data_IF_637892649222
#
_entry.id   IF_637892649222
#
_cell.length_a   1.000
_cell.length_b   1.000
_cell.length_c   1.000
_cell.angle_alpha   90.00
_cell.angle_beta   90.00
_cell.angle_gamma   90.00
#
_symmetry.space_group_name_H-M   'P 1'
#
loop_
_entity.id
_entity.type
_entity.pdbx_description
1 polymer ?
#
# COMPACT_ATOMS: atom_id res chain seq x y z
N UNK A 1 -2.80 7.52 13.62
CA UNK A 1 -2.21 6.45 14.21
C UNK A 1 -3.43 4.65 13.32
N UNK A 2 -2.07 3.98 12.33
CA UNK A 2 -2.54 2.61 12.13
C UNK A 2 -3.35 1.75 13.01
N UNK A 3 -4.05 1.80 14.42
CA UNK A 3 -3.77 1.03 15.36
C UNK A 3 -4.91 -0.27 14.40
N UNK A 4 -4.56 -1.04 14.64
CA UNK A 4 -5.23 -3.05 14.90
C UNK A 4 -6.17 -2.59 16.14
N UNK A 5 -6.93 -3.42 15.90
CA UNK A 5 -7.93 -3.79 17.22
C UNK A 5 -8.36 -5.38 16.74
N UNK A 6 -8.28 -5.96 17.97
CA UNK A 6 -8.38 -7.81 17.99
C UNK A 6 -9.97 -7.42 18.76
N UNK A 7 -10.68 -8.75 17.32
CA UNK A 7 -12.05 -8.44 18.02
C UNK A 7 -12.26 -9.96 17.93
N UNK A 8 -13.24 -10.37 19.28
CA UNK A 8 -13.24 -11.53 19.07
C UNK A 8 -14.92 -12.01 18.19
N UNK A 9 -14.85 -13.37 17.56
CA UNK A 9 -16.01 -13.84 17.10
C UNK A 9 -17.40 -13.25 17.93
N UNK A 10 -17.25 -13.42 19.09
CA UNK A 10 -18.74 -13.26 20.07
C UNK A 10 -19.06 -11.90 19.71
N UNK A 11 -18.09 -10.12 20.03
CA UNK A 11 -18.07 -9.41 19.42
C UNK A 11 -18.76 -8.58 18.16
N UNK A 12 -18.24 -9.89 17.31
CA UNK A 12 -19.31 -9.27 15.72
C UNK A 12 -20.19 -10.01 15.43
N UNK A 13 -20.95 -10.88 16.37
CA UNK A 13 -22.18 -11.55 16.23
C UNK A 13 -22.97 -10.63 16.87
N UNK A 14 -22.61 -10.38 18.27
CA UNK A 14 -23.35 -9.45 19.01
C UNK A 14 -23.06 -8.24 18.87
N UNK A 15 -22.58 -7.76 18.27
CA UNK A 15 -22.26 -6.04 17.78
C UNK A 15 -22.10 -5.15 18.87
N UNK A 16 -21.75 -6.05 20.12
CA UNK A 16 -21.27 -5.44 21.51
C UNK A 16 -19.60 -5.17 21.99
N UNK A 17 -19.00 -4.28 22.12
CA UNK A 17 -17.66 -4.33 21.76
C UNK A 17 -17.54 -4.35 23.71
N UNK A 18 -16.25 -4.75 23.88
CA UNK A 18 -15.85 -5.10 25.32
C UNK A 18 -14.75 -3.51 25.86
N UNK A 19 -14.55 -2.52 24.77
CA UNK A 19 -13.86 -1.61 24.96
C UNK A 19 -14.51 -0.59 23.88
N UNK A 20 -14.35 0.54 23.98
CA UNK A 20 -14.82 1.87 23.30
C UNK A 20 -13.98 1.85 22.20
N UNK A 21 -13.39 0.81 21.89
CA UNK A 21 -12.33 1.17 20.42
C UNK A 21 -12.85 -0.28 19.90
N UNK A 22 -13.02 -1.26 20.39
CA UNK A 22 -13.46 -2.78 19.76
C UNK A 22 -14.92 -1.76 19.58
N UNK A 23 -15.95 -0.95 20.15
CA UNK A 23 -17.05 -0.98 19.90
C UNK A 23 -17.30 0.42 18.70
N UNK A 24 -16.50 1.07 18.59
CA UNK A 24 -16.05 2.05 17.23
C UNK A 24 -15.71 1.00 16.08
N UNK A 25 -15.03 -0.02 16.49
CA UNK A 25 -14.90 -0.75 15.16
C UNK A 25 -15.96 -1.57 14.91
N UNK A 26 -17.00 -1.96 15.57
CA UNK A 26 -18.00 -3.13 15.55
C UNK A 26 -19.50 -1.62 14.82
N UNK A 27 -19.14 -0.33 14.79
CA UNK A 27 -19.58 0.41 14.54
C UNK A 27 -19.37 0.81 13.26
N UNK A 28 -17.71 0.89 12.78
CA UNK A 28 -17.53 1.01 11.58
C UNK A 28 -18.11 -0.66 10.55
N UNK A 29 -18.06 -1.45 10.78
CA UNK A 29 -18.52 -2.47 10.50
C UNK A 29 -19.95 -2.74 9.90
N UNK A 30 -21.06 -2.33 11.14
CA UNK A 30 -21.98 -1.94 10.83
C UNK A 30 -22.42 -0.92 10.06
N UNK A 31 -22.08 0.27 9.72
CA UNK A 31 -22.16 1.36 9.09
C UNK A 31 -21.83 1.36 7.56
N UNK A 32 -20.48 0.87 7.20
CA UNK A 32 -19.91 0.56 5.96
C UNK A 32 -20.92 -1.18 5.67
N UNK A 33 -21.62 -1.55 6.34
CA UNK A 33 -22.46 -3.31 6.17
C UNK A 33 -20.97 -3.99 5.81
N UNK A 34 -19.90 -4.22 5.88
CA UNK A 34 -18.70 -4.83 5.95
C UNK A 34 -18.86 -6.41 5.59
N UNK A 35 -18.94 -7.10 4.99
CA UNK A 35 -19.28 -8.43 4.40
C UNK A 35 -17.79 -9.48 4.92
N UNK A 36 -18.77 -9.68 6.62
CA UNK A 36 -17.16 -10.62 6.79
C UNK A 36 -16.87 -12.15 6.53
N UNK A 37 -18.42 -12.44 5.96
CA UNK A 37 -18.46 -13.87 5.71
C UNK A 37 -18.96 -14.88 6.56
N UNK A 38 -19.38 -16.16 6.89
CA UNK A 38 -20.06 -17.13 7.61
C UNK A 38 -19.10 -17.30 8.35
N UNK A 39 -17.87 -18.03 8.22
CA UNK A 39 -17.08 -18.38 8.74
C UNK A 39 -15.91 -17.66 9.27
N UNK A 40 -16.26 -17.26 10.42
CA UNK A 40 -15.47 -15.99 11.43
C UNK A 40 -14.18 -16.97 12.38
N UNK A 41 -13.09 -16.80 12.39
CA UNK A 41 -12.15 -16.87 13.30
C UNK A 41 -12.68 -16.57 14.62
N UNK A 42 -12.41 -17.20 15.81
CA UNK A 42 -12.28 -17.05 16.99
C UNK A 42 -11.95 -15.54 17.24
N UNK A 43 -10.57 -15.13 17.05
CA UNK A 43 -9.74 -13.95 17.17
C UNK A 43 -9.64 -13.08 15.42
N UNK A 44 -9.96 -12.30 15.21
CA UNK A 44 -10.07 -11.03 14.08
C UNK A 44 -8.82 -9.80 14.35
N UNK A 45 -8.05 -9.39 13.46
CA UNK A 45 -7.40 -7.98 13.29
C UNK A 45 -8.31 -7.80 12.46
N UNK A 46 -8.73 -6.17 12.94
CA UNK A 46 -9.47 -5.18 11.45
C UNK A 46 -9.10 -3.25 12.03
N UNK A 47 -8.42 -3.41 10.85
CA UNK A 47 -7.86 -2.26 10.55
C UNK A 47 -8.34 -1.11 11.00
N UNK A 48 -8.68 -0.44 12.40
CA UNK A 48 -9.22 0.57 12.95
C UNK A 48 -8.84 1.91 12.50
N UNK A 49 -7.39 1.94 12.71
CA UNK A 49 -6.65 3.13 12.35
C UNK A 49 -6.68 3.74 10.60
N UNK A 50 -6.62 2.43 9.68
CA UNK A 50 -7.05 2.94 8.04
C UNK A 50 -8.48 3.33 8.02
N UNK A 51 -9.48 2.65 8.67
CA UNK A 51 -11.20 3.66 8.34
C UNK A 51 -11.03 4.66 8.75
N UNK A 52 -10.50 5.11 10.35
CA UNK A 52 -10.72 6.30 11.12
C UNK A 52 -9.97 7.62 10.04
N UNK A 53 -8.58 7.06 9.22
CA UNK A 53 -7.99 7.91 8.21
C UNK A 53 -8.51 8.40 7.36
N UNK A 54 -9.91 7.10 6.36
CA UNK A 54 -10.22 7.64 5.48
C UNK A 54 -11.35 8.60 5.13
N UNK A 55 -11.89 8.17 6.45
CA UNK A 55 -13.12 9.25 7.07
C UNK A 55 -12.75 10.74 7.63
N UNK A 56 -11.05 11.10 7.75
CA UNK A 56 -10.78 12.09 7.78
C UNK A 56 -10.23 12.41 6.69
N UNK A 57 -9.87 11.94 5.70
CA UNK A 57 -9.69 12.47 4.37
C UNK A 57 -10.84 12.45 4.01
N UNK A 58 -11.70 12.59 3.92
CA UNK A 58 -13.52 12.65 3.69
C UNK A 58 -13.63 14.27 3.81
N UNK A 59 -13.79 13.83 5.08
CA UNK A 59 -13.85 15.35 5.63
C UNK A 59 -12.49 16.45 5.28
N UNK A 60 -11.59 16.39 4.90
CA UNK A 60 -10.53 17.26 4.88
C UNK A 60 -10.31 18.11 3.35
N UNK A 61 -10.34 16.89 2.89
CA UNK A 61 -10.53 17.33 1.05
C UNK A 61 -11.39 17.95 0.74
N UNK A 62 -11.24 18.96 0.32
CA UNK A 62 -12.37 19.71 -1.04
C UNK A 62 -12.55 18.48 -2.24
N UNK A 63 -13.70 19.31 -2.01
CA UNK A 63 -14.51 18.61 -3.93
C UNK A 63 -13.17 18.35 -5.20
N UNK A 64 -12.77 17.68 -5.52
CA UNK A 64 -12.30 17.30 -6.58
C UNK A 64 -10.61 17.40 -6.28
N UNK A 65 -10.78 17.18 -4.62
CA UNK A 65 -9.47 16.87 -4.04
C UNK A 65 -9.20 15.30 -4.24
N UNK A 66 -7.91 15.11 -4.01
CA UNK A 66 -6.99 13.67 -4.26
C UNK A 66 -6.22 12.93 -3.21
N UNK A 67 -6.45 11.87 -2.66
CA UNK A 67 -5.15 11.18 -2.15
C UNK A 67 -4.61 10.27 -2.55
N UNK A 68 -3.60 9.92 -2.27
CA UNK A 68 -2.36 8.53 -3.06
C UNK A 68 -1.89 7.47 -2.24
N UNK A 69 -2.77 6.59 -1.58
CA UNK A 69 -2.42 5.55 -0.40
C UNK A 69 -1.78 4.44 -0.91
N UNK A 70 -0.53 4.16 -0.35
CA UNK A 70 -0.05 3.12 -0.37
C UNK A 70 0.99 2.30 0.38
N UNK A 71 0.25 0.86 0.74
CA UNK A 71 0.77 0.27 2.08
C UNK A 71 0.88 -1.14 1.27
N UNK A 72 1.31 -2.42 1.95
CA UNK A 72 1.18 -3.68 2.16
C UNK A 72 0.01 -4.04 2.46
N UNK A 73 -0.34 -4.84 1.89
CA UNK A 73 -1.59 -5.60 2.56
C UNK A 73 -2.28 -6.74 1.42
N UNK A 74 -3.34 -7.23 2.15
CA UNK A 74 -4.64 -8.41 1.52
C UNK A 74 -5.64 -7.92 0.92
N UNK A 75 -6.25 -8.79 0.07
CA UNK A 75 -7.64 -8.60 -0.27
C UNK A 75 -8.45 -9.81 0.44
N UNK A 76 -7.71 -10.61 0.68
CA UNK A 76 -9.05 -12.09 0.81
C UNK A 76 -8.54 -12.58 2.82
N UNK A 77 -9.29 -13.02 3.23
CA UNK A 77 -9.05 -13.70 4.69
C UNK A 77 -8.62 -12.08 6.07
N UNK A 78 -8.53 -12.31 6.82
CA UNK A 78 -7.69 -11.02 7.91
C UNK A 78 -6.43 -10.78 8.01
N UNK A 79 -6.35 -9.91 8.12
CA UNK A 79 -4.66 -9.27 8.60
C UNK A 79 -4.07 -9.90 9.47
N UNK A 80 -3.19 -10.29 9.32
CA UNK A 80 -1.72 -10.70 9.49
C UNK A 80 -0.85 -9.67 10.56
N UNK A 81 -0.23 -10.11 11.78
CA UNK A 81 1.23 -9.56 11.75
C UNK A 81 2.36 -9.60 11.32
N UNK A 82 3.01 -8.63 11.13
CA UNK A 82 4.35 -8.53 10.57
C UNK A 82 5.61 -8.36 11.20
N UNK A 83 6.03 -8.77 12.14
CA UNK A 83 7.00 -8.46 12.87
C UNK A 83 8.59 -8.10 12.58
N UNK A 84 8.64 -7.01 12.37
CA UNK A 84 10.10 -5.92 12.58
C UNK A 84 10.94 -5.75 13.02
N UNK A 85 12.05 -5.67 13.05
CA UNK A 85 13.45 -5.19 14.14
C UNK A 85 12.69 -3.66 14.99
N UNK A 86 12.00 -4.25 16.19
CA UNK A 86 11.71 -3.44 17.27
C UNK A 86 9.95 -3.24 17.17
N UNK A 87 9.48 -3.13 16.62
CA UNK A 87 7.97 -2.89 16.49
C UNK A 87 6.99 -4.47 15.57
N UNK A 88 5.72 -4.13 15.77
CA UNK A 88 4.76 -5.24 14.59
C UNK A 88 3.95 -4.07 13.98
N UNK A 89 3.93 -4.22 12.58
CA UNK A 89 2.71 -3.79 11.77
C UNK A 89 2.08 -4.79 11.36
N UNK A 90 0.77 -4.56 10.69
CA UNK A 90 0.03 -5.11 10.47
C UNK A 90 -0.76 -4.76 9.07
N UNK A 91 -0.50 -6.22 7.86
CA UNK A 91 -1.66 -6.00 6.94
C UNK A 91 -2.77 -5.02 6.85
N UNK A 92 -2.97 -4.38 5.53
CA UNK A 92 -4.05 -3.82 5.50
C UNK A 92 -4.69 -4.36 4.99
N UNK A 93 -6.04 -5.22 5.00
CA UNK A 93 -7.26 -5.22 4.66
C UNK A 93 -7.93 -4.61 3.57
N UNK A 94 -7.51 -4.38 2.31
CA UNK A 94 -7.65 -3.38 1.19
C UNK A 94 -8.93 -3.63 0.71
N UNK A 95 -10.37 -4.83 0.87
CA UNK A 95 -11.41 -5.50 0.11
C UNK A 95 -11.74 -4.55 1.33
N UNK A 96 -11.72 -4.85 2.73
CA UNK A 96 -12.65 -3.69 4.10
C UNK A 96 -12.43 -2.16 3.65
N UNK A 97 -11.14 -2.01 3.50
CA UNK A 97 -11.06 -0.45 3.43
C UNK A 97 -11.86 0.14 2.16
N UNK A 98 -11.42 -0.38 1.12
CA UNK A 98 -12.27 0.15 -0.50
C UNK A 98 -13.82 -0.06 0.02
N UNK A 99 -14.20 -0.84 0.81
CA UNK A 99 -15.88 -1.07 1.28
C UNK A 99 -16.06 0.38 1.80
N UNK A 100 -15.79 0.93 2.44
CA UNK A 100 -15.28 1.78 3.75
C UNK A 100 -15.23 3.36 3.19
N UNK A 101 -14.35 3.34 1.77
CA UNK A 101 -13.88 4.36 1.19
C UNK A 101 -15.08 4.78 -0.07
N UNK A 102 -15.63 3.51 -0.30
CA UNK A 102 -16.91 3.75 -1.47
C UNK A 102 -18.25 4.11 -0.50
N UNK A 103 -18.31 3.46 1.07
CA UNK A 103 -19.22 4.35 1.78
C UNK A 103 -19.16 5.33 1.85
N UNK A 104 -18.20 5.85 2.47
CA UNK A 104 -18.00 7.88 1.87
C UNK A 104 -17.94 8.32 0.96
N UNK A 105 -18.00 7.73 -0.31
CA UNK A 105 -18.66 8.36 -1.78
C UNK A 105 -17.45 8.60 -2.13
N UNK A 106 -16.06 8.65 -2.05
CA UNK A 106 -14.66 8.64 -3.13
C UNK A 106 -15.26 8.23 -4.03
N UNK A 107 -14.67 8.36 -5.30
CA UNK A 107 -14.06 7.66 -6.69
C UNK A 107 -12.74 7.07 -6.47
N UNK A 108 -13.20 5.87 -6.41
CA UNK A 108 -11.89 5.33 -5.94
C UNK A 108 -10.79 3.90 -7.24
N UNK A 109 -9.55 4.06 -7.37
CA UNK A 109 -8.58 3.26 -8.45
C UNK A 109 -7.86 2.26 -7.18
N UNK A 110 -8.15 0.94 -7.32
CA UNK A 110 -7.18 0.12 -6.97
C UNK A 110 -6.06 -0.67 -7.81
N UNK A 111 -5.03 -0.64 -7.23
CA UNK A 111 -3.88 -1.59 -8.47
C UNK A 111 -2.74 -1.91 -7.33
N UNK A 112 -1.74 -2.50 -8.19
CA UNK A 112 -0.72 -3.32 -7.37
C UNK A 112 0.30 -1.71 -7.67
N UNK A 113 1.45 -2.10 -6.71
CA UNK A 113 2.56 -0.72 -7.20
C UNK A 113 3.04 -1.04 -7.98
N UNK A 114 3.75 -2.23 -9.00
CA UNK A 114 4.00 -2.01 -9.81
C UNK A 114 3.24 -1.94 -11.15
N UNK A 115 2.25 -2.14 -10.72
CA UNK A 115 1.10 -1.37 -12.03
C UNK A 115 1.01 -0.33 -11.87
N UNK A 116 1.14 0.62 -11.02
CA UNK A 116 0.52 1.68 -10.48
C UNK A 116 2.01 2.67 -11.34
N UNK A 117 3.37 2.01 -10.97
CA UNK A 117 4.44 2.63 -11.77
C UNK A 117 4.46 2.17 -13.31
N UNK A 118 3.72 1.59 -13.74
CA UNK A 118 4.00 0.94 -14.97
C UNK A 118 5.29 0.22 -15.42
N UNK A 119 5.57 -0.56 -14.19
CA UNK A 119 7.04 -1.59 -14.41
C UNK A 119 6.42 -2.48 -15.17
N UNK A 120 7.92 -2.94 -15.79
CA UNK A 120 7.69 -4.02 -17.07
C UNK A 120 7.63 -5.25 -16.06
N UNK A 121 7.13 -6.40 -16.03
CA UNK A 121 7.14 -8.07 -15.01
C UNK A 121 8.20 -8.12 -15.22
N UNK A 122 9.06 -8.27 -16.45
CA UNK A 122 10.36 -9.23 -16.45
C UNK A 122 11.39 -8.20 -16.29
N UNK A 123 11.05 -7.19 -15.57
CA UNK A 123 12.37 -6.07 -15.45
C UNK A 123 13.30 -6.94 -14.45
N UNK A 124 14.78 -7.49 -14.32
CA UNK A 124 15.57 -8.25 -13.49
C UNK A 124 15.91 -7.30 -12.56
N UNK A 125 15.85 -7.38 -11.58
CA UNK A 125 16.12 -6.40 -10.36
C UNK A 125 17.06 -7.36 -9.49
N UNK A 126 18.35 -6.93 -8.70
CA UNK A 126 18.58 -7.50 -7.74
C UNK A 126 18.32 -7.81 -6.66
N UNK A 127 18.57 -9.09 -5.86
CA UNK A 127 18.18 -9.61 -4.64
C UNK A 127 18.07 -9.04 -3.32
N UNK A 128 17.12 -8.91 -2.66
CA UNK A 128 17.04 -7.96 -1.36
C UNK A 128 18.17 -8.20 -0.58
N UNK A 129 18.28 -9.64 -0.27
CA UNK A 129 19.84 -10.04 0.36
C UNK A 129 21.13 -9.99 -0.08
N UNK A 130 21.09 -9.49 -1.64
CA UNK A 130 22.34 -9.37 -2.11
C UNK A 130 22.39 -7.83 -1.89
N UNK A 131 21.68 -6.62 -1.63
CA UNK A 131 21.54 -5.38 -1.65
C UNK A 131 21.77 -5.08 -0.26
N UNK A 132 21.01 -5.58 0.85
CA UNK A 132 21.44 -5.26 2.27
C UNK A 132 23.27 -5.82 2.69
N UNK A 133 23.92 -6.82 1.87
CA UNK A 133 25.38 -7.24 1.92
C UNK A 133 26.22 -6.17 1.15
N UNK A 134 25.93 -5.73 0.33
CA UNK A 134 26.31 -4.59 -0.44
C UNK A 134 26.24 -4.08 0.39
N UNK A 135 25.15 -2.98 0.92
CA UNK A 135 25.23 -1.68 1.93
C UNK A 135 26.42 -2.07 2.80
N UNK A 136 26.71 -3.58 3.64
CA UNK A 136 27.66 -3.13 4.56
C UNK A 136 28.62 -3.22 3.78
N UNK A 137 29.17 -3.55 3.26
CA UNK A 137 30.72 -3.44 2.56
C UNK A 137 30.86 -2.04 2.37
N UNK A 138 30.06 -1.62 1.67
CA UNK A 138 29.37 0.16 1.10
C UNK A 138 30.25 0.75 2.84
N UNK A 139 29.22 0.46 3.56
CA UNK A 139 29.29 0.99 4.98
C UNK A 139 30.49 0.90 5.47
N UNK A 140 30.92 -0.47 5.41
CA UNK A 140 32.70 -0.78 6.12
C UNK A 140 34.06 0.11 5.31
N UNK A 141 33.60 0.85 4.42
CA UNK A 141 33.64 1.38 3.28
C UNK A 141 33.87 3.13 3.31
N UNK A 142 33.06 3.09 4.06
CA UNK A 142 32.38 4.48 4.44
C UNK A 142 32.13 5.07 2.93
N UNK A 143 31.18 4.16 2.05
CA UNK A 143 30.45 4.36 0.77
C UNK A 143 29.15 4.64 1.02
N UNK A 144 28.33 5.58 0.67
CA UNK A 144 26.71 5.02 0.76
C UNK A 144 26.57 4.80 -0.23
N UNK A 145 25.21 3.43 0.09
CA UNK A 145 24.53 2.82 -0.81
C UNK A 145 23.23 2.94 -0.44
N UNK A 146 22.39 3.27 -0.91
CA UNK A 146 21.12 3.00 -0.08
C UNK A 146 20.74 1.79 -1.31
N UNK A 147 19.40 0.92 -0.13
CA UNK A 147 18.85 -0.08 -0.69
C UNK A 147 17.93 0.09 -1.38
N UNK A 148 17.32 -0.20 -2.63
CA UNK A 148 16.43 0.04 -3.68
C UNK A 148 16.42 -1.13 -4.86
N UNK A 149 15.74 -1.29 -5.71
CA UNK A 149 15.89 -2.05 -6.60
C UNK A 149 16.53 -1.57 -7.42
N UNK A 150 17.75 -1.86 -7.76
CA UNK A 150 18.62 -1.82 -8.33
C UNK A 150 18.67 -3.13 -9.64
N UNK A 151 18.68 -2.48 -11.33
CA UNK A 151 18.94 -3.18 -12.11
C UNK A 151 20.37 -3.42 -12.22
N UNK A 152 20.80 -4.28 -12.95
CA UNK A 152 22.43 -4.62 -13.02
C UNK A 152 23.38 -3.35 -13.74
N UNK A 153 22.51 -2.51 -14.54
CA UNK A 153 22.97 -1.47 -15.23
C UNK A 153 23.20 -0.58 -14.06
N UNK A 154 22.30 -0.10 -12.73
CA UNK A 154 22.07 0.58 -11.84
C UNK A 154 23.35 0.15 -10.73
N UNK A 155 23.57 -1.26 -10.73
CA UNK A 155 24.72 -1.48 -9.85
C UNK A 155 25.86 -0.97 -10.20
N UNK A 156 26.10 -1.27 -11.40
CA UNK A 156 27.11 -1.05 -11.83
C UNK A 156 27.76 0.28 -12.04
N UNK A 157 26.84 1.37 -12.41
CA UNK A 157 26.60 2.62 -11.79
C UNK A 157 27.56 3.13 -10.10
N UNK A 158 26.42 2.23 -9.58
CA UNK A 158 26.98 2.61 -7.70
C UNK A 158 27.84 2.12 -7.19
N UNK A 159 28.00 1.03 -8.18
CA UNK A 159 29.82 0.45 -7.43
C UNK A 159 30.84 0.67 -8.16
N UNK A 160 30.54 1.03 -9.43
CA UNK A 160 32.21 1.14 -10.48
C UNK A 160 32.24 -0.53 -10.09
N UNK A 161 34.07 0.14 -9.50
CA UNK A 161 35.00 -1.25 -10.16
C UNK A 161 35.00 -2.01 -8.91
N UNK A 162 33.91 -1.68 -8.11
CA UNK A 162 33.41 -2.69 -6.86
C UNK A 162 32.78 -3.92 -7.25
N UNK A 163 31.87 -3.70 -8.39
CA UNK A 163 31.18 -4.72 -8.76
C UNK A 163 31.46 -6.10 -9.20
N UNK A 164 33.05 -6.11 -9.76
CA UNK A 164 33.28 -7.21 -10.04
C UNK A 164 33.85 -7.88 -9.16
N UNK A 165 34.51 -7.36 -8.11
CA UNK A 165 35.19 -8.23 -6.44
C UNK A 165 34.10 -8.95 -6.38
N UNK A 166 32.27 -8.79 -6.22
CA UNK A 166 31.28 -9.01 -5.67
C UNK A 166 30.20 -9.94 -6.84
N UNK A 167 30.68 -11.63 -6.17
CA UNK A 167 30.07 -12.81 -6.53
C UNK A 167 28.57 -12.71 -6.11
N UNK A 168 27.70 -13.70 -6.56
CA UNK A 168 26.62 -14.24 -6.39
C UNK A 168 25.83 -12.83 -6.14
N UNK A 169 26.03 -11.85 -7.98
CA UNK A 169 24.72 -10.84 -7.48
C UNK A 169 23.38 -11.75 -8.38
N UNK A 170 22.37 -12.31 -7.83
CA UNK A 170 21.25 -13.05 -8.44
C UNK A 170 20.21 -12.04 -8.84
N UNK A 171 19.65 -11.62 -9.41
CA UNK A 171 18.35 -11.31 -10.15
C UNK A 171 17.12 -12.07 -10.59
N UNK A 172 16.37 -11.09 -10.08
CA UNK A 172 14.72 -11.94 -10.21
C UNK A 172 13.82 -10.87 -10.85
N UNK A 173 12.66 -11.21 -11.40
CA UNK A 173 11.91 -10.59 -11.90
C UNK A 173 10.94 -9.24 -10.83
N UNK A 174 10.80 -8.13 -11.31
CA UNK A 174 10.29 -7.86 -10.69
C UNK A 174 8.88 -7.72 -10.26
N UNK A 175 8.45 -8.83 -10.45
CA UNK A 175 7.43 -9.59 -9.61
C UNK A 175 7.50 -10.52 -9.00
N UNK A 176 8.91 -11.25 -8.74
CA UNK A 176 8.96 -12.32 -8.21
C UNK A 176 9.24 -11.24 -6.61
N UNK A 177 8.39 -12.61 -5.79
CA UNK A 177 8.35 -12.08 -4.06
C UNK A 177 9.84 -11.81 -3.61
N UNK A 178 11.10 -12.30 -3.87
CA UNK A 178 12.22 -12.25 -3.75
C UNK A 178 12.54 -10.61 -3.88
N UNK A 179 11.79 -9.88 -4.50
CA UNK A 179 12.18 -8.35 -4.52
C UNK A 179 11.50 -7.54 -3.53
N UNK A 180 11.53 -7.80 -1.72
CA UNK A 180 10.21 -6.82 -1.42
C UNK A 180 9.02 -6.84 -0.89
N UNK A 181 8.75 -8.11 -1.83
CA UNK A 181 7.09 -8.42 -2.17
C UNK A 181 6.26 -7.51 -3.04
N UNK A 182 6.97 -6.43 -3.96
CA UNK A 182 6.11 -5.57 -4.11
C UNK A 182 4.80 -5.67 -4.86
N UNK A 183 4.21 -6.88 -5.50
CA UNK A 183 3.16 -6.82 -5.70
C UNK A 183 2.17 -7.13 -4.84
N UNK A 184 2.59 -7.17 -2.88
CA UNK A 184 1.80 -7.19 -1.83
C UNK A 184 1.64 -5.46 -1.67
N UNK A 185 2.49 -4.47 -2.21
CA UNK A 185 2.10 -3.16 -2.21
C UNK A 185 0.70 -2.47 -2.89
N UNK A 186 0.10 -2.24 -2.36
CA UNK A 186 -1.28 -2.01 -2.93
C UNK A 186 -1.32 -0.81 -3.06
N UNK A 187 -1.60 0.28 -4.23
CA UNK A 187 -2.26 1.57 -4.43
C UNK A 187 -3.62 1.64 -4.41
N UNK A 188 -4.04 2.67 -3.36
CA UNK A 188 -5.52 3.26 -3.65
C UNK A 188 -5.63 4.42 -3.95
N UNK A 189 -5.76 4.70 -4.67
CA UNK A 189 -6.01 6.37 -5.56
C UNK A 189 -7.57 7.04 -5.31
N UNK A 190 -7.56 8.12 -4.46
CA UNK A 190 -9.09 8.44 -3.98
C UNK A 190 -9.31 9.72 -4.60
N UNK A 191 -10.53 10.52 -4.83
CA UNK A 191 -10.83 11.41 -5.38
C UNK A 191 -12.46 11.75 -4.97
N UNK A 192 -12.50 12.62 -4.09
CA UNK A 192 -13.44 13.54 -3.77
C UNK A 192 -14.39 13.98 -4.85
N UNK A 193 -15.73 14.18 -5.21
CA UNK A 193 -16.23 14.08 -6.08
C UNK A 193 -16.44 15.28 -5.76
N UNK A 194 -16.79 16.08 -7.15
CA UNK A 194 -17.58 17.69 -7.14
C UNK A 194 -16.56 18.59 -7.07
N UNK A 195 -15.56 18.13 -7.90
CA UNK A 195 -14.19 19.07 -8.51
C UNK A 195 -14.72 19.79 -9.68
N UNK A 196 -14.17 20.77 -9.81
CA UNK A 196 -14.88 21.82 -11.17
C UNK A 196 -14.11 20.96 -12.02
N UNK A 197 -15.04 20.89 -12.97
CA UNK A 197 -15.02 20.19 -14.29
C UNK A 197 -13.43 20.82 -14.89
N UNK A 198 -12.34 20.14 -14.78
CA UNK A 198 -11.14 20.30 -15.44
C UNK A 198 -11.46 20.57 -17.38
N UNK A 199 -11.15 21.74 -17.24
CA UNK A 199 -11.60 21.81 -18.49
C UNK A 199 -10.55 21.19 -19.86
N UNK A 200 -11.17 20.26 -20.46
CA UNK A 200 -10.67 19.19 -21.52
C UNK A 200 -10.29 20.29 -22.59
N UNK A 201 -8.67 19.60 -22.66
CA UNK A 201 -8.27 19.96 -23.58
C UNK A 201 -7.30 19.36 -24.32
N UNK A 202 -7.12 19.60 -25.83
CA UNK A 202 -6.20 18.77 -26.87
C UNK A 202 -4.83 19.83 -26.83
N UNK A 203 -3.77 18.99 -26.98
CA UNK A 203 -2.17 19.66 -27.34
C UNK A 203 -1.72 19.48 -28.39
N UNK A 204 -1.76 20.27 -29.40
CA UNK A 204 -1.32 20.30 -30.69
C UNK A 204 -0.48 21.36 -31.05
N UNK A 205 1.10 20.98 -31.37
CA UNK A 205 1.74 21.89 -31.74
C UNK A 205 2.45 22.58 -30.23
N UNK A 206 2.26 22.23 -29.05
CA UNK A 206 2.37 23.35 -28.33
C UNK A 206 1.31 24.22 -27.76
N UNK A 207 0.02 24.03 -28.42
CA UNK A 207 -1.13 24.92 -28.17
C UNK A 207 -1.80 24.21 -27.70
N UNK A 208 -2.73 24.53 -26.32
CA UNK A 208 -3.69 24.40 -25.71
C UNK A 208 -5.04 24.35 -26.37
N UNK A 209 -5.83 23.47 -26.62
CA UNK A 209 -7.05 23.69 -27.05
C UNK A 209 -8.01 22.69 -26.17
N UNK A 210 -8.68 24.14 -25.33
CA UNK A 210 -10.30 23.97 -24.62
C UNK A 210 -11.03 23.65 -25.33
N UNK A 211 -11.69 22.42 -24.94
CA UNK A 211 -13.07 22.23 -25.59
C UNK A 211 -13.97 22.73 -24.19
N UNK A 212 -14.99 23.36 -24.20
CA UNK A 212 -15.99 23.96 -23.32
C UNK A 212 -17.22 22.38 -23.69
N UNK A 213 -17.67 21.60 -22.69
CA UNK A 213 -18.65 21.12 -22.89
C UNK A 213 -19.94 21.52 -22.28
#
# INVERSE_FOLDING_TARGET
>A
DMTPVKLTRKELQEGTGETPQHQEALDWIRRVRLPLGQDLPEDVIFNLGPFRFVAELWRVLKPGGRAFLTEFGIEEGWPAPVKLPGHTEYEVQYSHLRQAVRWLGFQERYLSLPQFLAMKPDTKVLCTGAAYTIQRFCQAMSKPFPVRAYTEKELQQALGDMLPKLHGCHYHDVVDPAWFGLLDFKVLLLEKPGGAPKASFSENQGYRWYSQK
#
